data_IF_585930507868
#
_entry.id   IF_585930507868
#
_cell.length_a   1.000
_cell.length_b   1.000
_cell.length_c   1.000
_cell.angle_alpha   90.00
_cell.angle_beta   90.00
_cell.angle_gamma   90.00
#
_symmetry.space_group_name_H-M   'P 1'
#
loop_
_entity.id
_entity.type
_entity.pdbx_description
1 polymer ?
#
# COMPACT_ATOMS: atom_id res chain seq x y z
N UNK A 1 15.91 19.37 -33.09
CA UNK A 1 14.70 19.29 -32.79
C UNK A 1 14.03 18.04 -32.61
N UNK A 2 14.43 17.62 -31.11
CA UNK A 2 14.15 16.25 -30.84
C UNK A 2 13.07 16.26 -30.14
N UNK A 3 11.98 15.34 -30.89
CA UNK A 3 10.95 15.08 -29.99
C UNK A 3 11.05 13.88 -28.61
N UNK A 4 11.12 14.43 -27.73
CA UNK A 4 10.74 13.23 -26.10
C UNK A 4 9.99 12.35 -25.97
N UNK A 5 10.27 11.39 -26.97
CA UNK A 5 9.63 10.32 -26.82
C UNK A 5 9.15 10.24 -25.41
N UNK A 6 7.99 10.52 -24.41
CA UNK A 6 7.90 10.03 -23.36
C UNK A 6 6.73 8.94 -23.10
N UNK A 7 7.48 8.00 -23.47
CA UNK A 7 7.08 6.43 -23.21
C UNK A 7 6.67 6.54 -21.74
N UNK A 8 5.29 5.61 -21.46
CA UNK A 8 5.03 5.39 -20.52
C UNK A 8 6.43 5.06 -19.11
N UNK A 9 6.74 5.42 -18.66
CA UNK A 9 7.72 5.15 -17.35
C UNK A 9 6.81 5.64 -15.86
N UNK A 10 6.57 4.69 -15.61
CA UNK A 10 5.31 4.95 -14.20
C UNK A 10 6.57 5.72 -13.43
N UNK A 11 5.95 7.33 -13.19
CA UNK A 11 6.69 8.30 -12.75
C UNK A 11 8.10 7.69 -11.83
N UNK A 12 8.97 8.24 -11.84
CA UNK A 12 10.23 7.92 -10.93
C UNK A 12 10.01 8.18 -9.62
N UNK A 13 9.23 9.40 -9.66
CA UNK A 13 8.43 9.97 -8.73
C UNK A 13 7.35 8.98 -7.43
N UNK A 14 6.66 8.35 -8.24
CA UNK A 14 5.58 7.24 -7.98
C UNK A 14 6.54 6.35 -6.88
N UNK A 15 7.19 5.87 -7.86
CA UNK A 15 7.92 4.44 -7.32
C UNK A 15 8.76 4.72 -6.31
N UNK A 16 9.74 5.81 -6.08
CA UNK A 16 10.28 6.37 -5.04
C UNK A 16 9.77 6.53 -4.11
N UNK A 17 7.77 7.36 -4.06
CA UNK A 17 7.35 7.18 -2.71
C UNK A 17 6.76 6.18 -2.11
N UNK A 18 6.36 5.03 -3.34
CA UNK A 18 5.97 3.93 -2.51
C UNK A 18 6.99 2.95 -1.79
N UNK A 19 8.38 3.04 -2.68
CA UNK A 19 9.18 2.44 -1.79
C UNK A 19 10.11 2.68 -0.45
N UNK A 20 9.54 4.55 -0.69
CA UNK A 20 9.71 5.05 0.27
C UNK A 20 8.82 4.60 1.56
N UNK A 21 7.74 4.85 1.30
CA UNK A 21 6.48 4.40 2.03
C UNK A 21 6.67 3.29 2.53
N UNK A 22 6.81 1.87 1.87
CA UNK A 22 7.11 0.61 2.05
C UNK A 22 7.64 -0.08 3.34
N UNK A 23 8.80 0.89 2.81
CA UNK A 23 9.94 0.82 3.81
C UNK A 23 10.05 1.87 5.61
N UNK A 24 9.35 2.27 5.11
CA UNK A 24 8.68 3.48 6.47
C UNK A 24 7.91 2.60 7.00
N UNK A 25 7.19 1.64 6.76
CA UNK A 25 6.13 0.99 7.36
C UNK A 25 7.02 -0.22 7.92
N UNK A 26 7.60 -0.56 7.10
CA UNK A 26 8.53 -2.04 7.28
C UNK A 26 9.04 -1.69 8.93
N UNK A 27 10.05 -0.79 8.99
CA UNK A 27 10.65 -0.16 10.15
C UNK A 27 9.58 -0.54 11.07
N UNK A 28 8.47 0.82 10.97
CA UNK A 28 7.95 0.90 11.90
C UNK A 28 7.32 0.26 12.59
N UNK A 29 6.40 -1.21 11.80
CA UNK A 29 5.47 -2.24 12.38
C UNK A 29 6.37 -3.23 12.39
N UNK A 30 7.91 -3.82 11.94
CA UNK A 30 8.51 -5.09 12.83
C UNK A 30 9.09 -4.09 14.19
N UNK A 31 9.34 -2.80 14.07
CA UNK A 31 9.99 -2.67 15.61
C UNK A 31 8.57 -2.73 16.43
N UNK A 32 7.69 -2.09 16.07
CA UNK A 32 6.01 -2.85 16.83
C UNK A 32 6.14 -4.09 17.64
N UNK A 33 6.36 -5.35 16.03
CA UNK A 33 6.30 -6.19 17.03
C UNK A 33 7.73 -6.78 17.39
N UNK A 34 8.83 -6.33 17.57
CA UNK A 34 9.64 -6.26 18.25
C UNK A 34 9.40 -6.16 19.73
N UNK A 35 8.93 -4.76 19.99
CA UNK A 35 7.96 -4.51 21.01
C UNK A 35 6.69 -5.33 21.76
N UNK A 36 6.10 -5.72 21.20
CA UNK A 36 5.09 -6.67 21.44
C UNK A 36 5.90 -8.21 21.52
N UNK A 37 6.59 -8.70 21.40
CA UNK A 37 7.41 -10.13 21.43
C UNK A 37 7.85 -10.11 23.06
N UNK A 38 8.62 -8.39 23.23
CA UNK A 38 9.58 -7.87 24.46
C UNK A 38 8.43 -7.74 25.55
N UNK A 39 7.24 -7.30 25.35
CA UNK A 39 6.32 -7.26 26.64
C UNK A 39 5.93 -8.55 26.97
N UNK A 40 5.61 -9.60 25.68
CA UNK A 40 5.18 -10.82 25.93
C UNK A 40 6.32 -11.73 27.08
N UNK A 41 7.52 -11.68 26.73
CA UNK A 41 8.49 -12.05 27.05
C UNK A 41 8.46 -11.84 28.67
N UNK A 42 8.82 -10.68 28.89
CA UNK A 42 8.40 -9.74 30.02
C UNK A 42 7.56 -10.47 30.90
N UNK A 43 6.26 -10.68 30.69
CA UNK A 43 4.84 -10.98 31.03
C UNK A 43 4.36 -9.70 31.78
N UNK A 44 4.83 -8.79 30.92
CA UNK A 44 3.86 -6.90 31.44
C UNK A 44 2.32 -6.93 31.33
N UNK A 45 1.92 -6.91 32.77
CA UNK A 45 0.40 -6.78 32.91
C UNK A 45 -0.62 -6.01 32.00
N UNK A 46 0.17 -5.08 31.34
CA UNK A 46 -0.75 -4.04 30.98
C UNK A 46 -0.81 -4.37 29.27
N UNK A 47 0.10 -5.62 28.78
CA UNK A 47 -0.14 -6.15 27.84
C UNK A 47 -0.93 -7.35 27.82
N UNK A 48 -0.70 -7.86 28.95
CA UNK A 48 -0.94 -9.78 28.99
C UNK A 48 -2.36 -9.60 29.69
N UNK A 49 -2.59 -8.49 30.45
CA UNK A 49 -4.26 -8.66 31.24
C UNK A 49 -5.39 -9.19 30.22
N UNK A 50 -5.53 -10.29 31.06
CA UNK A 50 -6.81 -11.31 30.23
C UNK A 50 -8.26 -10.12 30.38
N UNK A 51 -8.41 -8.98 31.18
CA UNK A 51 -9.50 -8.34 31.06
C UNK A 51 -9.39 -7.51 29.30
N UNK A 52 -8.66 -7.61 28.41
CA UNK A 52 -7.72 -6.65 27.79
C UNK A 52 -7.22 -7.34 26.31
N UNK A 53 -7.67 -8.23 25.90
CA UNK A 53 -8.10 -9.65 25.04
C UNK A 53 -7.66 -8.71 23.74
N UNK A 54 -8.68 -7.96 23.65
CA UNK A 54 -8.84 -6.75 22.19
C UNK A 54 -8.02 -5.85 22.13
N UNK A 55 -7.16 -4.95 23.16
CA UNK A 55 -5.80 -4.64 22.69
C UNK A 55 -4.68 -5.50 22.21
N UNK A 56 -4.23 -6.44 22.77
CA UNK A 56 -3.18 -7.97 22.51
C UNK A 56 -3.64 -8.40 20.81
N UNK A 57 -5.28 -8.44 20.74
CA UNK A 57 -5.55 -8.34 19.30
C UNK A 57 -5.60 -7.67 18.36
N UNK A 58 -5.64 -6.31 18.37
CA UNK A 58 -5.32 -5.31 17.36
C UNK A 58 -4.08 -4.87 17.56
N UNK A 59 -3.09 -4.77 18.52
CA UNK A 59 -1.60 -4.60 18.50
C UNK A 59 -1.32 -5.57 17.44
N UNK A 60 -1.53 -6.79 17.69
CA UNK A 60 -0.93 -8.12 16.60
C UNK A 60 -1.83 -7.65 15.19
N UNK A 61 -2.85 -6.97 14.65
CA UNK A 61 -3.42 -7.04 14.12
C UNK A 61 -2.74 -5.60 12.82
N UNK A 62 -1.90 -4.78 13.83
CA UNK A 62 -1.43 -3.51 13.56
C UNK A 62 0.01 -3.97 13.09
N UNK A 63 0.71 -4.83 13.85
CA UNK A 63 1.77 -5.50 12.97
C UNK A 63 1.60 -6.31 11.94
N UNK A 64 0.90 -7.17 12.23
CA UNK A 64 0.39 -7.81 10.79
C UNK A 64 0.43 -6.97 9.76
N UNK A 65 -0.51 -6.49 9.44
CA UNK A 65 -1.29 -5.81 8.52
C UNK A 65 -0.07 -4.92 8.31
N UNK A 66 0.63 -4.12 8.77
CA UNK A 66 1.37 -2.94 8.95
C UNK A 66 2.41 -3.73 8.12
N UNK A 67 3.16 -4.60 8.32
CA UNK A 67 4.54 -5.30 7.31
C UNK A 67 3.91 -5.77 6.66
N UNK A 68 2.76 -6.30 6.39
CA UNK A 68 2.38 -7.14 4.87
C UNK A 68 2.29 -5.65 3.84
N UNK A 69 1.42 -4.42 4.19
CA UNK A 69 1.24 -3.60 3.40
C UNK A 69 2.70 -2.65 3.43
N UNK A 70 3.63 -2.61 4.31
CA UNK A 70 4.82 -2.14 3.73
C UNK A 70 5.18 -3.43 2.39
N UNK A 71 5.65 -4.48 2.49
CA UNK A 71 5.90 -5.78 1.53
C UNK A 71 4.81 -5.04 0.39
N UNK A 72 3.85 -4.71 0.03
CA UNK A 72 2.37 -4.73 -0.75
C UNK A 72 3.10 -3.43 -1.09
N UNK A 73 3.35 -1.76 -0.95
CA UNK A 73 4.23 -0.48 -1.36
C UNK A 73 5.18 -1.32 -2.54
N UNK A 74 6.47 -1.87 -1.73
CA UNK A 74 7.41 -2.07 -2.76
C UNK A 74 6.89 -2.83 -3.75
N UNK A 75 6.31 -4.11 -3.42
CA UNK A 75 5.47 -4.86 -4.39
C UNK A 75 5.13 -4.04 -5.66
N UNK A 76 3.75 -2.82 -5.03
CA UNK A 76 3.23 -2.28 -6.03
C UNK A 76 4.58 -1.02 -7.13
N UNK A 77 4.96 -0.64 -6.37
CA UNK A 77 6.23 0.06 -6.71
C UNK A 77 7.33 -0.41 -7.63
N UNK A 78 7.64 -1.82 -7.75
CA UNK A 78 8.21 -2.95 -8.74
C UNK A 78 7.09 -3.09 -9.83
N UNK A 79 6.01 -3.36 -9.70
CA UNK A 79 5.20 -3.52 -10.73
C UNK A 79 4.68 -2.06 -11.72
N UNK A 80 4.91 -1.40 -11.44
CA UNK A 80 4.30 -0.50 -12.08
C UNK A 80 4.93 -0.05 -13.93
N UNK A 81 6.33 -0.91 -13.75
CA UNK A 81 6.95 -0.65 -14.76
C UNK A 81 6.37 -1.59 -15.93
N UNK A 82 5.45 -2.69 -15.23
CA UNK A 82 5.16 -3.75 -16.21
C UNK A 82 3.68 -3.99 -16.91
N UNK A 83 2.98 -2.87 -16.17
CA UNK A 83 1.78 -3.19 -16.71
C UNK A 83 1.53 -2.06 -17.30
N UNK A 84 0.21 -1.75 -18.36
CA UNK A 84 -0.21 -0.96 -19.42
C UNK A 84 -0.72 0.00 -18.67
N UNK A 85 -0.33 1.55 -19.09
CA UNK A 85 -0.78 2.98 -18.60
C UNK A 85 -1.97 2.86 -18.76
N UNK A 86 -2.49 3.32 -17.75
CA UNK A 86 -4.25 3.60 -17.39
C UNK A 86 -4.71 5.43 -17.50
N UNK A 87 -3.39 6.19 -18.08
CA UNK A 87 -3.51 7.46 -18.08
C UNK A 87 -3.32 8.10 -16.72
N UNK A 88 -2.54 9.56 -16.91
CA UNK A 88 -2.02 9.82 -15.51
C UNK A 88 -2.99 9.80 -13.88
N UNK A 89 -4.18 10.33 -14.66
CA UNK A 89 -5.59 11.29 -13.60
C UNK A 89 -5.60 9.37 -13.00
N UNK A 90 -5.85 8.22 -13.43
CA UNK A 90 -6.39 6.94 -13.00
C UNK A 90 -4.79 6.74 -12.27
N UNK A 91 -3.79 6.50 -12.86
CA UNK A 91 -2.67 6.10 -12.43
C UNK A 91 -2.45 7.16 -10.98
N UNK A 92 -2.49 8.37 -10.89
CA UNK A 92 -2.37 9.06 -9.54
C UNK A 92 -3.63 8.46 -8.67
N UNK A 93 -4.71 8.64 -8.79
CA UNK A 93 -6.15 8.27 -8.20
C UNK A 93 -5.15 6.50 -7.51
N UNK A 94 -4.92 5.57 -8.15
CA UNK A 94 -4.47 4.13 -7.34
C UNK A 94 -3.50 4.24 -6.63
N UNK A 95 -2.14 5.23 -7.05
CA UNK A 95 -1.64 5.47 -6.13
C UNK A 95 -2.13 6.11 -4.83
N UNK A 96 -2.65 7.13 -4.61
CA UNK A 96 -3.30 7.40 -3.38
C UNK A 96 -4.36 6.61 -2.82
N UNK A 97 -5.06 5.71 -3.67
CA UNK A 97 -5.96 4.80 -2.98
C UNK A 97 -4.63 3.50 -2.01
N UNK A 98 -3.90 3.11 -2.84
CA UNK A 98 -2.87 2.31 -2.20
C UNK A 98 -2.05 3.47 -0.51
N UNK A 99 -1.53 3.97 -0.68
CA UNK A 99 -1.02 4.59 0.15
C UNK A 99 -1.68 4.93 1.19
N UNK A 100 -3.09 5.75 1.00
CA UNK A 100 -3.81 6.09 1.99
C UNK A 100 -4.18 4.87 2.65
N UNK A 101 -4.70 3.85 2.26
CA UNK A 101 -5.16 2.50 2.31
C UNK A 101 -4.47 1.72 3.35
N UNK A 102 -3.16 1.58 2.92
CA UNK A 102 -1.82 0.97 3.36
C UNK A 102 -1.45 1.65 4.74
N UNK A 103 -2.02 2.97 4.67
CA UNK A 103 -1.67 3.73 6.15
C UNK A 103 -2.85 4.00 7.30
N UNK A 104 -4.19 3.95 6.58
CA UNK A 104 -4.79 3.80 7.57
C UNK A 104 -5.70 2.55 8.58
N UNK A 105 -5.33 1.53 7.72
CA UNK A 105 -6.04 0.18 8.11
C UNK A 105 -4.95 -0.18 9.30
N UNK A 106 -3.78 -0.63 9.17
CA UNK A 106 -2.85 -0.74 10.54
C UNK A 106 -2.99 0.34 11.30
N UNK A 107 -2.91 1.70 11.12
CA UNK A 107 -3.29 2.88 11.96
C UNK A 107 -4.51 2.49 12.84
N UNK A 108 -5.50 1.88 12.20
CA UNK A 108 -6.51 2.08 12.76
C UNK A 108 -6.47 1.10 13.92
N UNK A 109 -5.95 0.14 13.44
CA UNK A 109 -5.73 -1.29 14.07
C UNK A 109 -5.12 -0.97 15.88
N UNK A 110 -3.58 -0.01 14.99
CA UNK A 110 -2.64 0.55 16.49
C UNK A 110 -3.56 1.21 17.58
N UNK A 111 -3.98 2.59 16.97
CA UNK A 111 -4.89 3.33 17.35
C UNK A 111 -5.85 2.88 18.63
N UNK A 112 -6.57 2.03 17.60
CA UNK A 112 -7.95 1.45 18.21
C UNK A 112 -7.15 0.65 19.76
N UNK A 113 -6.06 0.33 19.80
CA UNK A 113 -5.63 -1.11 20.64
C UNK A 113 -4.56 0.13 21.79
N UNK A 114 -4.04 0.86 21.22
CA UNK A 114 -3.49 1.74 22.73
C UNK A 114 -3.97 1.76 23.69
N UNK A 115 -5.64 2.51 23.28
CA UNK A 115 -6.16 2.90 24.71
C UNK A 115 -7.94 2.07 24.55
N UNK A 116 -8.32 0.97 24.84
CA UNK A 116 -8.95 0.41 25.13
C UNK A 116 -9.74 0.70 26.43
N UNK A 117 -11.07 0.79 26.03
CA UNK A 117 -11.64 1.41 27.30
C UNK A 117 -13.00 0.47 27.47
N UNK A 118 -12.96 0.03 28.59
CA UNK A 118 -14.17 -1.39 28.88
C UNK A 118 -14.30 -2.46 28.55
N UNK A 119 -12.98 -2.86 27.94
CA UNK A 119 -12.57 -3.86 26.88
C UNK A 119 -12.77 -3.35 25.27
N UNK A 120 -13.89 -2.55 25.06
CA UNK A 120 -14.05 -1.84 23.81
C UNK A 120 -12.89 -1.15 23.38
N UNK A 121 -12.32 -1.37 21.85
CA UNK A 121 -11.46 -0.44 20.86
C UNK A 121 -11.89 1.17 21.03
N UNK A 122 -10.98 1.52 21.01
CA UNK A 122 -11.65 3.26 20.58
C UNK A 122 -12.12 3.35 19.45
N UNK A 123 -12.91 4.35 18.94
CA UNK A 123 -13.26 4.67 18.02
C UNK A 123 -12.24 5.21 16.96
N UNK A 124 -10.84 5.46 16.78
CA UNK A 124 -9.94 5.40 16.12
C UNK A 124 -9.48 3.29 15.06
N UNK A 125 -10.26 2.83 15.70
CA UNK A 125 -10.55 1.62 15.06
C UNK A 125 -11.35 1.37 13.80
N UNK A 126 -12.22 2.91 13.75
CA UNK A 126 -13.00 2.72 12.22
C UNK A 126 -12.07 3.35 11.26
N UNK A 127 -11.13 3.57 11.11
CA UNK A 127 -9.74 3.80 10.09
C UNK A 127 -9.82 2.45 9.75
N UNK A 128 -9.27 1.74 10.22
CA UNK A 128 -9.21 0.46 9.58
C UNK A 128 -9.97 -0.11 8.94
N UNK A 129 -11.39 -0.78 8.64
CA UNK A 129 -12.60 -0.42 7.75
C UNK A 129 -12.25 -0.16 6.48
N UNK A 130 -12.31 1.68 6.45
CA UNK A 130 -12.28 2.71 5.84
C UNK A 130 -10.78 2.26 5.13
N UNK A 131 -9.61 1.98 5.92
CA UNK A 131 -8.46 2.06 5.38
C UNK A 131 -8.73 0.98 4.00
N UNK A 132 -9.04 -0.60 4.54
CA UNK A 132 -9.56 -1.66 4.12
C UNK A 132 -10.41 -1.20 2.68
N UNK A 133 -11.27 -0.48 2.33
CA UNK A 133 -12.28 -0.45 1.27
C UNK A 133 -11.06 0.32 0.32
N UNK A 134 -10.92 1.42 1.01
CA UNK A 134 -9.20 2.19 -0.36
C UNK A 134 -8.34 1.02 -0.93
N UNK A 135 -8.05 0.98 -0.21
CA UNK A 135 -6.57 -0.18 -0.05
C UNK A 135 -7.21 -1.38 -1.42
N UNK A 136 -8.37 -2.25 -0.90
CA UNK A 136 -9.17 -2.85 -2.35
C UNK A 136 -9.53 -1.89 -3.61
N UNK A 137 -10.14 -0.70 -3.56
CA UNK A 137 -10.12 -0.13 -4.61
C UNK A 137 -8.66 -0.01 -5.05
N UNK A 138 -7.88 0.30 -4.74
CA UNK A 138 -6.56 0.56 -5.53
C UNK A 138 -5.64 -0.45 -5.79
N UNK A 139 -6.04 -1.98 -4.96
CA UNK A 139 -5.65 -3.22 -5.33
C UNK A 139 -6.09 -3.71 -6.79
N UNK A 140 -7.69 -2.80 -7.08
CA UNK A 140 -8.53 -3.25 -8.22
C UNK A 140 -8.28 -2.94 -9.38
N UNK A 141 -8.00 -1.61 -8.89
CA UNK A 141 -7.18 -0.77 -10.33
C UNK A 141 -6.04 -1.16 -10.52
N UNK A 142 -4.85 -1.56 -10.01
CA UNK A 142 -3.76 -2.29 -10.13
C UNK A 142 -3.77 -3.67 -11.00
N UNK A 143 -4.65 -4.13 -10.41
CA UNK A 143 -5.09 -5.78 -11.37
C UNK A 143 -5.57 -5.28 -12.61
N UNK A 144 -6.90 -4.28 -12.89
CA UNK A 144 -7.04 -4.08 -13.90
C UNK A 144 -6.11 -3.12 -14.65
N UNK A 145 -5.11 -2.47 -14.58
CA UNK A 145 -3.84 -2.51 -15.37
C UNK A 145 -3.14 -3.10 -15.96
N UNK A 146 -2.96 -4.25 -15.21
CA UNK A 146 -2.26 -5.64 -15.80
C UNK A 146 -3.23 -6.46 -16.99
N UNK A 147 -4.72 -6.18 -16.41
CA UNK A 147 -5.70 -6.93 -17.57
C UNK A 147 -5.84 -6.46 -18.58
N UNK A 148 -5.59 -4.75 -18.70
CA UNK A 148 -5.59 -4.01 -19.93
C UNK A 148 -4.85 -4.42 -21.14
N UNK A 149 -5.43 -4.19 -22.17
CA UNK A 149 -4.70 -4.17 -23.15
C UNK A 149 -3.59 -3.09 -23.42
N UNK A 150 -2.27 -3.28 -23.34
CA UNK A 150 -1.82 -2.18 -23.93
C UNK A 150 -2.35 -1.10 -25.06
N UNK A 151 -2.29 0.13 -25.50
CA UNK A 151 -2.61 0.77 -26.67
C UNK A 151 -1.80 -0.28 -27.97
N UNK A 152 -2.66 -0.69 -28.67
CA UNK A 152 -2.23 -1.10 -30.25
C UNK A 152 -0.79 -0.46 -30.59
N UNK A 153 0.56 -1.74 -30.90
CA UNK A 153 1.60 -0.94 -31.00
C UNK A 153 1.57 -0.18 -32.79
N UNK A 154 1.41 1.19 -32.53
CA UNK A 154 1.27 1.83 -33.57
C UNK A 154 2.13 1.50 -35.00
N UNK A 155 1.53 1.16 -35.70
CA UNK A 155 2.11 0.77 -37.19
C UNK A 155 2.81 1.56 -38.13
N UNK A 156 3.04 2.81 -37.58
CA UNK A 156 3.65 4.30 -38.46
C UNK A 156 5.18 3.64 -38.82
N UNK A 157 5.86 2.89 -38.87
CA UNK A 157 6.90 2.18 -39.73
C UNK A 157 6.14 1.64 -40.87
N UNK A 158 5.20 1.12 -41.43
CA UNK A 158 5.17 0.36 -42.42
C UNK A 158 4.67 1.37 -43.43
N UNK A 159 4.50 3.24 -43.07
CA UNK A 159 4.17 4.32 -44.26
C UNK A 159 5.17 4.42 -44.52
N UNK A 160 6.63 4.51 -43.88
CA UNK A 160 7.67 5.39 -44.55
C UNK A 160 8.19 4.56 -45.57
N UNK A 161 8.21 3.14 -44.96
CA UNK A 161 8.79 1.93 -46.26
C UNK A 161 7.57 2.27 -47.96
N UNK A 162 6.90 2.78 -47.69
CA UNK A 162 5.78 2.87 -48.92
C UNK A 162 6.02 3.93 -49.81
N UNK A 163 6.60 4.99 -49.27
CA UNK A 163 7.17 6.52 -50.01
C UNK A 163 8.46 6.39 -50.26
N UNK A 164 9.41 5.40 -50.14
CA UNK A 164 10.67 5.32 -50.78
C UNK A 164 11.08 4.47 -51.84
N UNK A 165 9.57 3.61 -52.69
CA UNK A 165 9.84 3.14 -54.00
C UNK A 165 8.96 3.92 -54.81
#
# INVERSE_FOLDING_TARGET
MEAHASGGDGSPGRVRLHLGMGWCLLVLFVSLGMALETLHAFKLGWYLDLANETRRLLLRLAHAHGVLLGLLNIAFALSLPHRAPLGERVESWISRLVLVGSTLLPAGFLLGGLVVLGGDPNPAVLLAPVGASLLFAGVLGTAWGFLSKGPPANDSASTVDRRAR
#
